data_IF_311014041017
#
_entry.id   IF_311014041017
#
_cell.length_a   1.000
_cell.length_b   1.000
_cell.length_c   1.000
_cell.angle_alpha   90.00
_cell.angle_beta   90.00
_cell.angle_gamma   90.00
#
_symmetry.space_group_name_H-M   'P 1'
#
loop_
_entity.id
_entity.type
_entity.pdbx_description
1 polymer ?
#
# COMPACT_ATOMS: atom_id res chain seq x y z
N UNK A 1 15.60 -3.90 -5.07
CA UNK A 1 14.87 -3.38 -3.32
C UNK A 1 13.42 -4.16 -3.64
N UNK A 2 12.55 -4.57 -2.97
CA UNK A 2 11.22 -5.02 -2.80
C UNK A 2 10.56 -4.32 -2.52
N UNK A 3 9.22 -3.47 -2.68
CA UNK A 3 8.25 -2.95 -2.36
C UNK A 3 6.97 -3.27 -2.20
N UNK A 4 6.17 -3.69 -1.29
CA UNK A 4 4.96 -4.48 -0.89
C UNK A 4 4.10 -3.58 -0.39
N UNK A 5 2.73 -3.20 -0.76
CA UNK A 5 2.15 -2.44 -1.01
C UNK A 5 0.70 -2.90 -0.04
N UNK A 6 0.89 -4.10 0.41
CA UNK A 6 -0.30 -4.69 1.25
C UNK A 6 -0.91 -5.54 0.95
N UNK A 7 -2.23 -5.75 1.69
CA UNK A 7 -3.24 -6.84 1.01
C UNK A 7 -2.48 -8.39 0.94
N UNK A 8 -1.87 -8.74 1.62
CA UNK A 8 -0.90 -9.89 1.82
C UNK A 8 -1.97 -11.06 2.25
N UNK A 9 -3.16 -10.67 2.95
CA UNK A 9 -3.69 -11.74 3.88
C UNK A 9 -5.35 -12.32 3.37
N UNK A 10 -5.70 -13.25 3.02
CA UNK A 10 -7.13 -13.59 3.29
C UNK A 10 -7.68 -13.81 4.31
N UNK A 11 -6.88 -14.91 4.86
CA UNK A 11 -7.57 -15.56 6.11
C UNK A 11 -6.32 -15.91 7.18
N UNK A 12 -6.72 -17.04 8.23
CA UNK A 12 -6.28 -16.53 9.62
C UNK A 12 -4.91 -17.56 9.05
N UNK A 13 -4.77 -17.85 8.49
CA UNK A 13 -4.03 -19.48 7.92
C UNK A 13 -2.98 -19.12 6.90
N UNK A 14 -3.11 -17.51 6.06
CA UNK A 14 -2.74 -17.00 4.67
C UNK A 14 -1.01 -16.99 5.09
N UNK A 15 -0.41 -16.87 6.68
CA UNK A 15 1.07 -15.93 6.72
C UNK A 15 1.97 -16.83 5.89
N UNK A 16 1.68 -18.39 6.25
CA UNK A 16 2.60 -19.42 5.65
C UNK A 16 2.44 -19.53 4.20
N UNK A 17 1.33 -18.75 3.66
CA UNK A 17 1.14 -19.42 2.14
C UNK A 17 1.75 -17.78 1.24
N UNK A 18 1.48 -17.02 1.76
CA UNK A 18 2.41 -16.02 1.63
C UNK A 18 3.45 -15.50 2.07
N UNK A 19 4.16 -16.27 2.56
CA UNK A 19 5.96 -16.50 2.66
C UNK A 19 6.63 -17.15 1.66
N UNK A 20 5.90 -18.10 1.63
CA UNK A 20 5.83 -19.59 0.47
C UNK A 20 5.98 -18.37 -1.20
N UNK A 21 4.70 -17.73 -1.16
CA UNK A 21 4.22 -16.96 -2.34
C UNK A 21 5.88 -16.11 -3.03
N UNK A 22 5.96 -15.31 -2.55
CA UNK A 22 7.13 -13.99 -1.83
C UNK A 22 8.44 -14.83 -1.88
N UNK A 23 8.63 -16.59 -1.39
CA UNK A 23 9.94 -17.01 -1.80
C UNK A 23 11.14 -15.92 -2.01
N UNK A 24 11.87 -15.83 -3.16
CA UNK A 24 13.27 -15.30 -3.36
C UNK A 24 13.13 -14.39 -3.12
N UNK A 25 11.82 -13.65 -3.46
CA UNK A 25 12.13 -11.88 -3.06
C UNK A 25 12.47 -11.58 -1.39
N UNK A 26 11.91 -12.56 -0.60
CA UNK A 26 12.26 -12.18 0.81
C UNK A 26 13.98 -12.21 1.07
N UNK A 27 14.30 -12.87 0.69
CA UNK A 27 16.00 -12.55 0.36
C UNK A 27 16.59 -11.67 0.00
N UNK A 28 15.68 -10.46 -0.71
CA UNK A 28 16.05 -9.06 -1.45
C UNK A 28 15.81 -8.32 0.33
N UNK A 29 16.90 -6.88 -0.23
CA UNK A 29 16.14 -5.91 0.62
C UNK A 29 14.48 -5.25 0.68
N UNK A 30 13.59 -5.24 1.09
CA UNK A 30 12.38 -4.51 1.06
C UNK A 30 11.51 -3.80 2.36
N UNK A 31 10.70 -3.34 1.56
CA UNK A 31 9.92 -2.68 2.19
C UNK A 31 8.60 -3.05 2.36
N UNK A 32 7.92 -2.55 3.28
CA UNK A 32 6.04 -3.22 3.40
C UNK A 32 5.16 -1.97 4.29
N UNK A 33 4.29 -1.82 3.29
CA UNK A 33 2.86 -1.02 4.08
C UNK A 33 1.95 -2.05 4.36
N UNK A 34 0.82 -1.40 5.06
CA UNK A 34 -0.35 -2.71 5.06
C UNK A 34 -1.32 -2.31 4.25
N UNK A 35 -1.98 -3.13 4.12
CA UNK A 35 -3.40 -2.55 3.58
C UNK A 35 -4.60 -3.08 4.18
N UNK A 36 -5.44 -3.00 3.92
CA UNK A 36 -7.24 -3.51 4.47
C UNK A 36 -7.29 -5.26 4.39
N UNK A 37 -6.77 -5.67 3.68
CA UNK A 37 -6.89 -7.17 3.58
C UNK A 37 -5.37 -7.91 4.38
N UNK A 38 -4.48 -6.90 5.07
CA UNK A 38 -3.56 -7.19 6.30
C UNK A 38 -4.35 -7.42 7.55
N UNK A 39 -5.84 -6.65 7.47
CA UNK A 39 -6.04 -6.44 9.26
C UNK A 39 -7.36 -6.94 9.30
N UNK A 40 -8.34 -6.72 8.31
CA UNK A 40 -9.52 -7.94 8.51
C UNK A 40 -9.72 -8.68 7.15
N UNK A 41 -10.56 -9.90 7.63
CA UNK A 41 -10.87 -10.88 6.55
C UNK A 41 -11.72 -10.12 5.34
N UNK A 42 -11.42 -10.55 3.98
CA UNK A 42 -12.44 -9.92 2.90
C UNK A 42 -13.69 -10.71 2.72
N UNK A 43 -14.42 -10.06 3.07
CA UNK A 43 -15.91 -10.35 2.86
C UNK A 43 -16.95 -10.45 1.36
N UNK A 44 -17.25 -11.39 1.11
CA UNK A 44 -18.25 -11.31 0.11
C UNK A 44 -18.84 -9.92 0.22
N UNK A 45 -19.05 -9.69 -1.21
CA UNK A 45 -19.74 -8.50 -1.43
C UNK A 45 -20.69 -8.12 -2.44
N UNK A 46 -21.76 -8.07 -2.40
CA UNK A 46 -22.59 -7.78 -4.07
C UNK A 46 -22.34 -6.84 -4.65
N UNK A 47 -21.61 -7.15 -5.62
CA UNK A 47 -20.82 -5.81 -6.48
C UNK A 47 -21.92 -4.82 -7.08
N UNK A 48 -22.96 -5.12 -7.16
CA UNK A 48 -24.12 -4.15 -7.16
C UNK A 48 -24.04 -3.07 -6.03
N UNK A 49 -23.58 -3.44 -4.84
CA UNK A 49 -23.18 -1.82 -3.98
C UNK A 49 -22.20 -1.29 -4.43
N UNK A 50 -21.44 -1.54 -5.46
CA UNK A 50 -20.35 -0.55 -5.56
C UNK A 50 -21.09 0.66 -6.20
N UNK A 51 -22.16 0.17 -7.43
CA UNK A 51 -23.11 1.08 -8.39
C UNK A 51 -23.93 2.02 -7.34
N UNK A 52 -23.82 1.75 -5.98
CA UNK A 52 -24.36 2.52 -5.45
C UNK A 52 -23.75 4.01 -4.52
N UNK A 53 -22.81 3.42 -4.53
CA UNK A 53 -21.70 4.41 -4.09
C UNK A 53 -21.43 4.37 -2.05
N UNK A 54 -22.30 3.07 -1.94
CA UNK A 54 -21.53 3.21 -0.24
C UNK A 54 -20.86 2.06 -0.04
N UNK A 55 -19.91 2.94 1.03
CA UNK A 55 -18.70 2.70 1.60
C UNK A 55 -18.86 0.86 2.22
N UNK A 56 -17.85 0.27 2.04
CA UNK A 56 -17.98 -0.84 2.61
C UNK A 56 -17.76 -0.95 4.39
N UNK A 57 -18.37 -1.32 4.85
CA UNK A 57 -18.77 -1.55 6.73
C UNK A 57 -17.11 -2.31 6.58
N UNK A 58 -16.18 -2.37 6.96
CA UNK A 58 -14.92 -3.23 7.51
C UNK A 58 -15.10 -4.69 8.60
N UNK A 59 -14.88 -5.88 7.64
CA UNK A 59 -14.98 -7.37 8.52
C UNK A 59 -14.39 -6.88 9.80
N UNK A 60 -15.01 -7.43 10.77
CA UNK A 60 -14.45 -7.53 12.11
C UNK A 60 -13.95 -8.89 12.37
N UNK A 61 -13.80 -9.58 11.20
CA UNK A 61 -12.58 -10.69 11.35
C UNK A 61 -10.92 -10.31 11.41
N UNK A 62 -10.70 -9.84 11.99
CA UNK A 62 -9.09 -9.92 12.64
C UNK A 62 -7.85 -10.76 11.62
N UNK A 63 -7.33 -10.47 11.01
CA UNK A 63 -6.10 -11.16 10.27
C UNK A 63 -4.69 -11.34 10.93
N UNK A 64 -3.98 -12.41 10.58
CA UNK A 64 -2.70 -12.62 11.77
C UNK A 64 -1.71 -11.63 11.17
N UNK A 65 -2.15 -10.27 11.05
CA UNK A 65 -0.71 -9.29 10.50
C UNK A 65 0.11 -8.96 11.48
N UNK A 66 0.25 -9.33 12.43
CA UNK A 66 1.32 -8.90 13.46
C UNK A 66 2.33 -10.00 13.16
N UNK A 67 2.01 -11.54 12.76
CA UNK A 67 2.41 -12.43 12.57
C UNK A 67 3.30 -11.89 11.02
N UNK A 68 2.43 -11.69 10.15
CA UNK A 68 2.72 -11.68 9.14
C UNK A 68 3.63 -10.06 9.07
N UNK A 69 3.64 -9.11 9.99
CA UNK A 69 5.09 -7.75 10.31
C UNK A 69 6.28 -8.58 10.70
N UNK A 70 6.16 -9.52 11.80
CA UNK A 70 6.69 -10.11 12.25
C UNK A 70 7.84 -11.12 11.45
N UNK A 71 7.42 -11.59 10.27
CA UNK A 71 8.03 -12.61 9.77
C UNK A 71 8.74 -11.44 8.34
N UNK A 72 7.65 -10.53 8.22
CA UNK A 72 8.45 -9.43 7.40
C UNK A 72 9.71 -8.94 7.62
N UNK A 73 9.96 -8.82 9.21
CA UNK A 73 10.81 -8.53 9.81
C UNK A 73 12.16 -9.04 10.27
N UNK A 74 11.64 -10.03 10.38
CA UNK A 74 12.79 -11.18 10.39
C UNK A 74 13.66 -11.36 8.79
N UNK A 75 13.33 -11.64 7.95
CA UNK A 75 13.48 -11.42 6.60
C UNK A 75 14.63 -10.19 6.15
N UNK A 76 14.16 -9.43 7.04
CA UNK A 76 14.85 -8.13 7.17
C UNK A 76 14.63 -6.80 6.10
N UNK A 77 13.12 -6.98 5.97
CA UNK A 77 12.06 -6.23 5.48
C UNK A 77 11.79 -5.19 6.43
N UNK A 78 11.60 -3.82 5.85
CA UNK A 78 11.26 -2.91 7.20
C UNK A 78 9.53 -2.22 6.53
N UNK A 79 9.24 -2.15 8.08
CA UNK A 79 7.99 -1.45 8.30
C UNK A 79 7.67 0.28 7.86
N UNK A 80 7.04 0.09 6.93
CA UNK A 80 7.31 1.30 6.57
C UNK A 80 5.77 2.43 6.70
N UNK A 81 5.29 1.69 7.60
CA UNK A 81 3.38 2.15 8.16
C UNK A 81 4.07 3.52 9.19
N UNK A 82 3.71 4.21 9.22
CA UNK A 82 4.12 5.56 9.66
C UNK A 82 5.19 5.88 9.82
N UNK A 83 6.05 5.56 9.27
CA UNK A 83 8.08 5.50 9.21
C UNK A 83 8.69 5.73 8.04
N UNK A 84 9.55 6.59 8.40
CA UNK A 84 10.54 6.86 7.77
C UNK A 84 11.68 6.24 7.62
N UNK A 85 12.19 5.91 6.41
CA UNK A 85 13.66 5.03 6.36
C UNK A 85 14.67 5.90 5.36
N UNK A 86 16.08 5.44 5.63
CA UNK A 86 16.52 5.81 4.52
C UNK A 86 17.31 4.36 3.77
N UNK A 87 17.34 3.98 2.37
CA UNK A 87 18.00 2.67 2.01
C UNK A 87 19.86 3.05 0.86
N UNK A 88 20.40 1.87 1.17
CA UNK A 88 21.24 2.23 -0.12
C UNK A 88 21.25 0.77 -0.78
N UNK A 89 20.95 0.91 -2.61
CA UNK A 89 20.81 -0.08 -3.58
C UNK A 89 21.60 -0.15 -4.24
N UNK A 90 22.62 -0.61 -4.30
CA UNK A 90 24.38 0.00 -4.86
C UNK A 90 24.76 1.25 -4.89
N UNK A 91 24.85 2.18 -5.47
CA UNK A 91 24.96 3.73 -5.52
C UNK A 91 24.06 4.53 -5.19
N UNK A 92 22.58 3.60 -5.07
CA UNK A 92 21.65 5.00 -5.59
C UNK A 92 20.96 4.68 -3.53
N UNK A 93 21.08 6.08 -3.24
CA UNK A 93 20.22 6.46 -1.84
C UNK A 93 18.83 6.77 -1.97
N UNK A 94 18.02 6.42 -1.19
CA UNK A 94 16.72 6.33 -1.41
C UNK A 94 16.09 7.13 -0.18
N UNK A 95 15.48 7.91 -0.27
CA UNK A 95 14.79 8.51 1.36
C UNK A 95 13.06 7.74 0.71
N UNK A 96 12.66 7.08 1.89
CA UNK A 96 11.35 6.75 1.94
C UNK A 96 10.28 6.90 2.92
N UNK A 97 9.65 7.32 2.51
CA UNK A 97 7.87 7.55 3.81
C UNK A 97 6.92 6.38 3.54
N UNK A 98 6.30 5.79 4.41
CA UNK A 98 5.19 5.59 3.84
C UNK A 98 4.29 5.78 5.13
N UNK A 99 3.16 5.41 4.79
CA UNK A 99 1.55 5.62 6.16
C UNK A 99 1.45 4.00 5.93
N UNK A 100 0.25 4.04 6.69
CA UNK A 100 -0.90 2.76 7.35
C UNK A 100 -1.98 3.01 6.11
N UNK A 101 -2.81 2.35 6.38
CA UNK A 101 -3.80 2.07 5.16
C UNK A 101 -4.94 3.18 4.85
N UNK A 102 -4.51 3.96 4.41
CA UNK A 102 -5.64 5.24 3.85
C UNK A 102 -6.92 4.97 3.99
N UNK A 103 -7.52 3.81 2.90
CA UNK A 103 -9.03 3.55 2.85
C UNK A 103 -9.58 3.60 4.12
N UNK A 104 -9.04 3.09 5.05
CA UNK A 104 -10.01 2.81 6.66
C UNK A 104 -9.93 4.03 7.49
N UNK A 105 -8.46 4.66 6.57
CA UNK A 105 -8.00 6.20 8.01
C UNK A 105 -7.27 5.74 9.08
N UNK A 106 -6.09 4.75 8.48
CA UNK A 106 -5.30 4.11 9.92
C UNK A 106 -4.20 5.10 9.21
N UNK A 107 -4.13 6.07 8.14
CA UNK A 107 -2.82 6.63 7.84
C UNK A 107 -3.03 8.08 8.96
N UNK A 108 -1.74 8.35 9.86
CA UNK A 108 -1.06 9.27 10.49
C UNK A 108 -0.07 10.30 10.14
N UNK A 109 -0.54 11.26 9.15
CA UNK A 109 0.61 11.77 7.91
C UNK A 109 1.76 12.59 9.14
N UNK A 110 1.14 13.15 9.97
CA UNK A 110 1.82 13.94 10.79
C UNK A 110 2.88 13.24 11.94
N UNK A 111 3.02 11.95 11.58
CA UNK A 111 4.41 11.18 12.37
C UNK A 111 5.45 11.07 11.29
N UNK A 112 4.97 10.99 9.80
CA UNK A 112 6.61 11.30 8.71
C UNK A 112 6.27 12.86 8.03
N UNK A 113 5.85 13.17 8.59
CA UNK A 113 5.73 15.14 7.70
C UNK A 113 6.90 15.51 7.79
N UNK A 114 7.15 16.26 6.26
CA UNK A 114 8.06 16.95 6.07
C UNK A 114 8.77 16.39 4.78
N UNK A 115 9.93 17.13 4.46
CA UNK A 115 10.57 16.86 2.91
C UNK A 115 11.53 15.54 2.95
N UNK A 116 11.58 14.94 1.85
CA UNK A 116 12.60 13.61 1.83
C UNK A 116 14.16 13.87 2.08
N UNK A 117 15.09 13.55 2.31
CA UNK A 117 16.25 13.68 3.00
C UNK A 117 16.94 14.25 1.76
N UNK A 118 17.46 15.56 1.77
CA UNK A 118 17.67 16.59 0.65
C UNK A 118 19.31 14.98 -0.22
N UNK A 119 20.00 14.75 0.55
CA UNK A 119 21.43 13.79 -0.15
C UNK A 119 20.50 12.31 -0.45
N UNK A 120 19.21 11.94 -0.14
CA UNK A 120 18.87 10.96 -1.26
C UNK A 120 18.77 11.44 -2.99
N UNK A 121 19.12 10.25 -4.00
CA UNK A 121 19.25 10.11 -5.54
C UNK A 121 17.61 10.46 -5.60
N UNK A 122 16.57 9.52 -4.77
CA UNK A 122 15.62 9.19 -5.16
C UNK A 122 14.77 8.87 -4.03
N UNK A 123 13.30 10.23 -3.92
CA UNK A 123 12.36 9.79 -2.93
C UNK A 123 11.17 9.50 -3.14
N UNK A 124 10.89 8.02 -2.20
CA UNK A 124 9.43 7.25 -2.58
C UNK A 124 8.73 7.48 -1.34
N UNK A 125 7.46 7.80 -1.73
CA UNK A 125 6.43 7.65 -0.95
C UNK A 125 5.66 6.72 -0.80
N UNK A 126 4.89 5.51 0.14
CA UNK A 126 4.60 4.47 -0.07
C UNK A 126 3.49 4.28 0.76
N UNK A 127 2.11 4.11 0.01
CA UNK A 127 0.74 4.23 0.38
C UNK A 127 -0.14 2.59 0.38
N UNK A 128 -0.70 2.28 0.73
CA UNK A 128 -1.70 1.21 0.32
C UNK A 128 -2.74 1.69 -0.67
N UNK A 129 -3.81 2.23 -0.29
CA UNK A 129 -4.51 3.08 -1.52
C UNK A 129 -3.98 4.58 -1.16
N UNK A 130 -4.43 4.61 -2.90
CA UNK A 130 -4.06 6.02 -3.46
C UNK A 130 -5.13 6.99 -3.16
N UNK A 131 -5.15 7.58 -2.11
CA UNK A 131 -5.96 8.57 -1.66
C UNK A 131 -5.54 9.63 -1.85
N UNK A 132 -5.87 10.65 -2.84
CA UNK A 132 -5.76 12.22 -2.88
C UNK A 132 -5.44 12.80 -2.11
N UNK A 133 -6.08 12.84 -0.86
CA UNK A 133 -5.42 13.71 0.60
C UNK A 133 -4.44 13.34 1.37
N UNK A 134 -3.74 11.88 0.79
CA UNK A 134 -2.36 11.95 1.38
C UNK A 134 -1.26 11.70 0.46
N UNK A 135 -1.59 11.77 -1.23
CA UNK A 135 -0.73 11.71 -1.96
C UNK A 135 -0.46 13.30 -2.01
N UNK A 136 -1.36 14.58 -2.13
CA UNK A 136 -1.04 15.61 -1.82
C UNK A 136 -0.34 16.28 -0.84
N UNK A 137 0.00 15.27 0.46
CA UNK A 137 1.04 15.84 1.37
C UNK A 137 2.40 15.62 0.84
N UNK A 138 2.51 14.14 0.43
CA UNK A 138 3.75 13.73 -0.26
C UNK A 138 4.33 14.60 -1.39
N UNK A 139 3.24 14.97 -2.20
CA UNK A 139 3.71 15.92 -3.63
C UNK A 139 4.13 17.41 -2.57
N UNK A 140 3.20 17.73 -1.92
CA UNK A 140 3.87 19.31 -0.96
C UNK A 140 4.88 19.25 -0.40
N UNK A 141 5.40 18.32 0.13
CA UNK A 141 6.97 17.65 0.71
C UNK A 141 7.87 17.48 0.13
N UNK A 142 7.28 17.34 -1.17
CA UNK A 142 8.38 16.92 -2.23
C UNK A 142 8.64 15.92 -2.65
N UNK A 143 8.31 14.56 -2.36
CA UNK A 143 8.58 13.35 -2.67
C UNK A 143 8.21 13.19 -4.19
N UNK A 144 9.60 12.09 -4.61
CA UNK A 144 9.36 12.55 -6.17
C UNK A 144 8.53 11.27 -7.04
N UNK A 145 7.87 9.98 -6.57
CA UNK A 145 7.58 9.19 -6.64
C UNK A 145 6.52 8.67 -5.72
N UNK A 146 5.48 8.44 -6.00
CA UNK A 146 4.26 7.38 -4.86
C UNK A 146 3.92 6.15 -5.58
N UNK A 147 4.21 5.07 -4.67
CA UNK A 147 4.14 3.79 -5.55
C UNK A 147 2.93 2.96 -4.17
N UNK A 148 1.68 2.88 -5.01
CA UNK A 148 0.28 2.16 -4.11
C UNK A 148 -0.19 1.16 -4.85
N UNK A 149 -1.02 0.55 -4.46
CA UNK A 149 -1.80 -0.78 -4.48
C UNK A 149 -3.14 -0.63 -4.82
N UNK A 150 -4.05 -0.76 -3.90
CA UNK A 150 -5.52 -1.36 -3.59
C UNK A 150 -6.64 -0.91 -4.66
N UNK A 151 -6.22 -0.50 -6.02
CA UNK A 151 -7.23 -0.29 -7.09
C UNK A 151 -7.95 -1.44 -7.84
N UNK A 152 -6.87 -2.36 -7.95
CA UNK A 152 -6.90 -3.34 -8.63
C UNK A 152 -6.98 -3.15 -10.59
N UNK A 153 -6.70 -1.95 -10.71
CA UNK A 153 -6.38 -1.69 -12.17
C UNK A 153 -8.62 -1.24 -12.27
N UNK A 154 -8.74 -0.94 -11.08
CA UNK A 154 -10.65 -0.42 -11.10
C UNK A 154 -11.77 -1.87 -10.86
N UNK A 155 -12.35 -1.92 -9.95
CA UNK A 155 -13.12 -2.71 -9.63
C UNK A 155 -14.55 -3.13 -10.17
N UNK A 156 -14.78 -2.23 -11.39
CA UNK A 156 -15.46 -2.75 -12.35
C UNK A 156 -14.99 -1.83 -13.62
N UNK A 157 -15.01 -2.90 -14.54
CA UNK A 157 -13.89 -2.19 -16.14
C UNK A 157 -15.22 -2.72 -17.15
N UNK A 158 -14.71 -1.76 -18.12
CA UNK A 158 -15.41 -2.05 -19.74
C UNK A 158 -14.04 -2.67 -20.45
N UNK A 159 -14.21 -3.61 -21.23
CA UNK A 159 -13.46 -3.83 -22.32
C UNK A 159 -12.57 -3.04 -22.82
N UNK A 160 -10.97 -2.78 -22.67
CA UNK A 160 -9.78 -1.73 -22.84
C UNK A 160 -9.88 -1.00 -21.45
N UNK A 161 -9.75 -1.81 -20.35
CA UNK A 161 -9.04 -1.67 -19.25
C UNK A 161 -9.81 0.10 -18.89
N UNK A 162 -10.86 0.64 -18.91
CA UNK A 162 -11.19 1.82 -18.68
C UNK A 162 -12.55 1.00 -16.85
N UNK A 163 -12.00 1.36 -15.96
CA UNK A 163 -12.69 1.37 -14.60
C UNK A 163 -14.00 2.18 -14.42
N UNK A 164 -14.89 1.85 -14.56
CA UNK A 164 -16.24 2.34 -14.55
C UNK A 164 -16.44 2.91 -12.71
N UNK A 165 -16.08 1.99 -11.80
CA UNK A 165 -15.69 2.09 -10.77
C UNK A 165 -14.51 1.91 -9.69
N UNK A 166 -13.60 2.76 -8.78
CA UNK A 166 -12.95 3.00 -7.81
C UNK A 166 -13.27 2.82 -6.55
N UNK A 167 -12.44 2.02 -5.80
CA UNK A 167 -12.70 1.99 -3.99
C UNK A 167 -11.96 2.69 -3.42
N UNK A 168 -11.68 3.38 -4.33
CA UNK A 168 -10.57 4.99 -3.30
C UNK A 168 -11.05 6.34 -4.05
N UNK A 169 -10.95 7.05 -3.84
CA UNK A 169 -10.72 8.68 -4.36
C UNK A 169 -10.24 9.25 -5.32
N UNK A 170 -9.13 8.28 -5.61
CA UNK A 170 -8.29 8.62 -7.07
C UNK A 170 -9.38 8.34 -8.29
N UNK A 171 -8.74 9.04 -9.48
CA UNK A 171 -9.57 9.40 -10.72
C UNK A 171 -9.51 8.04 -11.24
N UNK A 172 -10.77 7.47 -12.02
CA UNK A 172 -11.06 6.47 -12.63
C UNK A 172 -10.31 6.12 -13.84
N UNK A 173 -9.41 7.12 -14.38
CA UNK A 173 -8.23 7.20 -15.37
C UNK A 173 -7.15 6.99 -15.08
N UNK A 174 -6.87 6.92 -13.48
CA UNK A 174 -5.65 6.62 -12.97
C UNK A 174 -5.17 5.51 -12.00
N UNK A 175 -6.17 4.26 -11.95
CA UNK A 175 -6.21 2.88 -11.50
C UNK A 175 -5.24 2.12 -11.58
N UNK A 176 -4.41 2.27 -12.55
CA UNK A 176 -3.31 1.87 -12.43
C UNK A 176 -2.11 2.61 -13.83
N UNK A 177 -0.92 2.19 -13.79
CA UNK A 177 0.17 2.71 -14.05
C UNK A 177 0.79 3.66 -13.44
N UNK A 178 1.50 4.62 -14.45
CA UNK A 178 2.41 5.97 -13.83
C UNK A 178 1.62 7.12 -14.77
N UNK A 179 1.28 8.23 -13.71
CA UNK A 179 0.77 9.16 -13.66
C UNK A 179 1.21 10.25 -13.37
N UNK A 180 1.45 11.07 -13.53
CA UNK A 180 1.49 12.82 -12.65
C UNK A 180 0.69 13.69 -12.43
#
# INVERSE_FOLDING_TARGET
LVVNTGDNLSDQQAVPDTLRALGPLLARPGLFVFGTNDYWAPQPVNPFKYLLGKKREPSYVDLPWRGMRAAFLEHGWRDANQARHEFKVGNVRLAVAGVDDPHHDLDDYSEIAGPPNEDADLSLALLHAPEPRVLEKFAADGYQLSLSGHTHGGQICLPGSRALVTNCGIDRDRVQGLHD
#
